data_IF_966970795267
#
_entry.id   IF_966970795267
#
_cell.length_a   1.000
_cell.length_b   1.000
_cell.length_c   1.000
_cell.angle_alpha   90.00
_cell.angle_beta   90.00
_cell.angle_gamma   90.00
#
_symmetry.space_group_name_H-M   'P 1'
#
loop_
_entity.id
_entity.type
_entity.pdbx_description
1 polymer ?
#
# COMPACT_ATOMS: atom_id res chain seq x y z
N UNK A 1 49.19 4.58 5.39
CA UNK A 1 48.97 5.29 6.41
C UNK A 1 47.45 5.76 6.16
N UNK A 2 46.34 5.22 6.57
CA UNK A 2 44.94 6.08 6.59
C UNK A 2 44.88 7.73 7.07
N UNK A 3 44.52 8.46 5.97
CA UNK A 3 44.25 9.72 6.51
C UNK A 3 42.73 10.00 6.62
N UNK A 4 42.03 10.23 7.71
CA UNK A 4 41.00 10.34 7.51
C UNK A 4 40.18 11.76 7.10
N UNK A 5 41.16 12.80 6.81
CA UNK A 5 40.87 14.30 6.34
C UNK A 5 40.42 14.09 4.87
N UNK A 6 41.58 13.29 4.22
CA UNK A 6 41.60 13.09 2.64
C UNK A 6 40.32 12.69 2.58
N UNK A 7 39.75 11.34 2.98
CA UNK A 7 38.65 10.46 2.62
C UNK A 7 37.66 11.17 2.84
N UNK A 8 37.21 12.30 4.07
CA UNK A 8 35.95 13.03 4.17
C UNK A 8 36.24 14.10 2.97
N UNK A 9 37.12 14.36 2.53
CA UNK A 9 36.89 15.66 1.26
C UNK A 9 36.46 15.03 0.18
N UNK A 10 37.06 13.61 -0.17
CA UNK A 10 36.76 12.51 -1.19
C UNK A 10 35.64 12.33 -0.89
N UNK A 11 34.95 11.92 -0.14
CA UNK A 11 33.35 12.00 0.38
C UNK A 11 32.57 12.84 0.14
N UNK A 12 32.95 13.77 0.93
CA UNK A 12 32.18 14.98 0.60
C UNK A 12 31.87 16.13 -0.87
N UNK A 13 33.19 16.18 -1.46
CA UNK A 13 33.42 16.62 -2.82
C UNK A 13 33.40 15.78 -3.75
N UNK A 14 33.63 15.01 -3.87
CA UNK A 14 32.68 13.77 -5.19
C UNK A 14 31.50 13.16 -5.11
N UNK A 15 31.40 11.55 -4.66
CA UNK A 15 29.92 11.36 -4.74
C UNK A 15 30.40 10.15 -3.83
N UNK A 16 28.97 9.68 -2.64
CA UNK A 16 28.77 9.07 -1.81
C UNK A 16 27.61 8.74 -1.75
N UNK A 17 27.84 7.19 -1.94
CA UNK A 17 26.72 6.80 -1.98
C UNK A 17 25.59 6.15 -0.57
N UNK A 18 26.14 6.51 -0.13
CA UNK A 18 24.80 6.55 1.62
C UNK A 18 24.34 7.88 1.46
N UNK A 19 24.88 9.34 1.09
CA UNK A 19 24.79 10.61 1.49
C UNK A 19 23.45 10.89 0.38
N UNK A 20 22.38 10.90 1.55
CA UNK A 20 20.95 11.51 0.64
C UNK A 20 20.58 13.04 1.18
N UNK A 21 20.99 13.99 0.01
CA UNK A 21 20.53 15.56 -0.02
C UNK A 21 18.71 15.36 -0.24
N UNK A 22 18.34 16.10 1.55
CA UNK A 22 17.13 17.05 1.61
C UNK A 22 16.88 18.32 1.66
N UNK A 23 15.63 18.90 0.98
CA UNK A 23 15.56 20.16 1.51
C UNK A 23 16.43 20.83 2.79
N UNK A 24 16.11 19.91 3.66
CA UNK A 24 16.38 19.90 5.23
C UNK A 24 18.04 19.93 5.43
N UNK A 25 18.45 19.43 4.99
CA UNK A 25 19.58 19.06 5.28
C UNK A 25 20.72 18.12 4.19
N UNK A 26 21.30 17.64 4.83
CA UNK A 26 22.44 16.38 4.43
C UNK A 26 22.34 15.18 5.13
N UNK A 27 21.98 13.80 4.88
CA UNK A 27 21.47 12.69 5.82
C UNK A 27 22.48 11.55 5.24
N UNK A 28 22.48 10.70 6.28
CA UNK A 28 23.40 9.33 6.02
C UNK A 28 22.85 7.94 6.09
N UNK A 29 22.39 7.42 4.84
CA UNK A 29 21.95 5.88 4.77
C UNK A 29 22.70 4.66 5.46
N UNK A 30 23.54 5.09 5.69
CA UNK A 30 24.81 3.96 6.13
C UNK A 30 24.46 3.66 7.65
N UNK A 31 23.68 2.28 8.00
CA UNK A 31 23.65 1.77 9.24
C UNK A 31 24.41 2.07 10.35
N UNK A 32 25.62 2.51 9.83
CA UNK A 32 26.71 2.19 11.23
C UNK A 32 26.80 3.88 11.13
N UNK A 33 26.20 4.45 11.25
CA UNK A 33 25.75 6.43 11.56
C UNK A 33 25.36 6.02 12.78
N UNK A 34 26.10 7.18 14.13
CA UNK A 34 25.18 6.86 14.86
C UNK A 34 23.90 8.03 15.19
N UNK A 35 24.25 9.55 14.47
CA UNK A 35 23.30 10.58 14.01
C UNK A 35 22.84 10.29 13.09
N UNK A 36 22.92 9.91 11.93
CA UNK A 36 22.24 10.24 10.49
C UNK A 36 22.05 11.04 9.84
N UNK A 37 23.08 12.30 9.84
CA UNK A 37 23.39 13.40 9.92
C UNK A 37 25.03 12.77 9.21
N UNK A 38 24.87 13.54 7.83
CA UNK A 38 26.30 13.33 6.85
C UNK A 38 27.71 14.60 7.17
N UNK A 39 27.59 14.52 7.86
CA UNK A 39 28.90 15.26 8.79
C UNK A 39 30.10 14.89 9.29
N UNK A 40 31.07 15.73 9.07
CA UNK A 40 32.80 15.12 9.19
C UNK A 40 33.03 14.10 10.42
N UNK A 41 32.32 14.50 11.31
CA UNK A 41 32.45 13.42 12.78
C UNK A 41 31.36 12.74 13.14
N UNK A 42 30.50 12.47 12.02
CA UNK A 42 29.52 11.81 12.13
C UNK A 42 29.57 10.33 10.95
N UNK A 43 30.32 10.48 9.69
CA UNK A 43 30.76 9.43 8.69
C UNK A 43 31.61 8.57 9.51
N UNK A 44 30.69 7.02 8.91
CA UNK A 44 31.91 5.89 9.67
C UNK A 44 33.03 5.58 8.71
N UNK A 45 32.76 6.16 7.45
CA UNK A 45 33.44 5.89 6.52
C UNK A 45 34.45 6.74 6.29
N UNK A 46 34.75 8.24 6.76
CA UNK A 46 35.44 8.98 7.12
C UNK A 46 36.23 8.89 8.23
N UNK A 47 35.77 8.36 9.42
CA UNK A 47 36.43 8.24 10.32
C UNK A 47 37.13 6.72 10.59
N UNK A 48 38.44 6.59 11.00
CA UNK A 48 38.95 5.47 11.23
C UNK A 48 38.60 4.96 13.26
N UNK A 49 38.43 5.64 13.71
CA UNK A 49 37.89 5.19 15.45
C UNK A 49 36.63 6.06 15.07
N UNK A 50 35.56 4.36 15.45
CA UNK A 50 34.26 4.72 15.05
C UNK A 50 33.70 3.75 16.22
N UNK A 51 32.90 4.39 16.62
CA UNK A 51 31.42 3.69 17.45
C UNK A 51 30.32 3.65 17.30
N UNK A 52 29.23 2.58 17.26
CA UNK A 52 27.73 2.45 16.93
C UNK A 52 27.21 1.69 17.46
N UNK A 53 25.43 1.59 17.93
CA UNK A 53 24.95 0.68 18.36
C UNK A 53 24.17 0.23 17.42
N UNK A 54 23.76 -1.19 17.65
CA UNK A 54 22.77 -1.48 15.98
C UNK A 54 22.00 -2.88 17.00
N UNK A 55 20.98 -3.04 16.74
CA UNK A 55 20.05 -4.32 16.36
C UNK A 55 20.38 -5.33 16.22
N UNK A 56 20.38 -6.46 16.76
CA UNK A 56 20.57 -7.66 16.15
C UNK A 56 19.67 -8.87 17.13
N UNK A 57 18.41 -9.24 16.42
CA UNK A 57 17.55 -9.91 17.06
C UNK A 57 16.84 -9.84 17.97
N UNK A 58 16.69 -8.43 18.63
CA UNK A 58 16.36 -8.14 19.85
C UNK A 58 17.45 -7.97 20.77
N UNK A 59 18.62 -8.01 20.81
CA UNK A 59 20.07 -7.58 21.27
C UNK A 59 20.17 -6.51 21.08
N UNK A 60 21.18 -5.49 21.55
CA UNK A 60 22.06 -4.96 21.11
C UNK A 60 23.28 -4.96 21.10
N UNK A 61 24.06 -4.66 20.42
CA UNK A 61 25.11 -4.84 20.10
C UNK A 61 26.62 -3.46 20.21
N UNK A 62 27.43 -3.00 20.63
CA UNK A 62 28.00 -2.15 20.52
C UNK A 62 28.99 -2.44 19.84
N UNK A 63 29.31 -1.79 18.28
CA UNK A 63 30.05 -1.83 17.47
C UNK A 63 31.23 -0.64 17.32
N UNK A 64 32.66 -1.43 17.57
CA UNK A 64 33.78 -0.38 17.63
C UNK A 64 34.48 -0.85 16.34
N UNK A 65 35.05 0.38 15.76
CA UNK A 65 36.24 0.38 14.61
C UNK A 65 37.13 1.12 15.19
N UNK A 66 38.45 0.10 14.86
CA UNK A 66 39.66 0.64 15.46
C UNK A 66 40.58 0.49 13.91
N UNK A 67 42.05 1.38 14.38
CA UNK A 67 42.26 1.95 13.12
C UNK A 67 43.17 0.66 12.71
N UNK A 68 43.51 -0.35 13.69
CA UNK A 68 44.44 -1.51 13.42
C UNK A 68 43.59 -2.26 12.78
N UNK A 69 41.93 -2.75 12.31
CA UNK A 69 40.99 -3.43 11.67
C UNK A 69 41.41 -2.85 9.83
N UNK A 70 41.69 -1.78 9.76
CA UNK A 70 41.21 -0.83 8.72
C UNK A 70 41.83 -1.68 6.97
N UNK A 71 42.99 -2.42 7.38
CA UNK A 71 43.59 -3.18 6.54
C UNK A 71 42.37 -4.47 6.35
N UNK A 72 41.42 -4.93 6.61
CA UNK A 72 40.80 -6.29 6.89
C UNK A 72 39.12 -5.66 7.11
N UNK A 73 38.59 -5.47 5.27
CA UNK A 73 37.41 -4.87 5.69
C UNK A 73 36.25 -6.16 6.37
N UNK A 74 36.37 -7.41 6.17
CA UNK A 74 35.59 -8.45 6.90
C UNK A 74 35.42 -8.20 8.34
N UNK A 75 36.44 -7.91 9.27
CA UNK A 75 36.79 -8.01 10.39
C UNK A 75 37.12 -6.74 11.04
N UNK A 76 36.53 -5.15 10.44
CA UNK A 76 36.66 -4.15 10.51
C UNK A 76 36.21 -3.40 11.79
N UNK A 77 34.51 -4.38 12.38
CA UNK A 77 34.33 -4.03 13.42
C UNK A 77 34.36 -5.35 14.41
N UNK A 78 34.77 -4.85 15.33
CA UNK A 78 34.31 -5.48 16.81
C UNK A 78 33.31 -5.52 17.43
N UNK A 79 32.22 -6.40 17.66
CA UNK A 79 30.77 -6.69 18.07
C UNK A 79 30.79 -7.12 20.02
N UNK A 80 30.50 -6.36 20.68
CA UNK A 80 30.37 -6.58 22.33
C UNK A 80 28.82 -6.31 22.25
N UNK A 81 28.16 -7.84 22.93
CA UNK A 81 27.03 -7.68 23.47
C UNK A 81 26.54 -6.67 24.51
N UNK A 82 25.39 -6.37 24.58
CA UNK A 82 25.12 -4.85 25.49
C UNK A 82 23.83 -5.89 26.45
N UNK A 83 23.92 -5.81 27.90
CA UNK A 83 22.95 -6.50 28.37
C UNK A 83 21.37 -6.01 28.01
N UNK A 84 20.20 -6.68 28.85
CA UNK A 84 18.98 -5.77 29.17
C UNK A 84 19.03 -4.69 29.51
N UNK A 85 19.78 -4.97 30.63
CA UNK A 85 19.79 -3.84 31.62
C UNK A 85 20.26 -2.49 31.12
N UNK A 86 19.72 -1.36 30.73
CA UNK A 86 20.20 -0.07 30.40
C UNK A 86 21.40 0.13 31.17
N UNK A 87 21.28 0.40 32.50
CA UNK A 87 22.31 1.32 33.38
C UNK A 87 23.50 0.62 32.87
N UNK A 88 23.43 -1.18 32.95
CA UNK A 88 25.06 -2.43 32.64
C UNK A 88 25.06 -1.91 31.45
N UNK A 89 24.20 -1.42 30.55
CA UNK A 89 24.37 -1.51 29.30
C UNK A 89 25.78 0.23 29.33
N UNK A 90 25.21 0.70 30.10
CA UNK A 90 25.62 2.40 29.69
C UNK A 90 27.18 2.51 30.74
N UNK A 91 27.53 1.31 31.98
CA UNK A 91 28.43 1.25 32.15
C UNK A 91 29.51 0.41 31.28
N UNK A 92 29.05 -0.79 30.30
CA UNK A 92 30.37 -1.35 29.42
C UNK A 92 30.32 -0.48 28.52
N UNK A 93 29.39 0.46 27.94
CA UNK A 93 29.91 1.33 26.94
C UNK A 93 30.84 2.54 27.42
N UNK A 94 30.36 3.01 28.87
CA UNK A 94 31.67 3.75 29.39
C UNK A 94 33.31 2.99 29.42
N UNK A 95 33.37 1.87 29.91
CA UNK A 95 34.18 1.44 30.04
C UNK A 95 34.96 0.83 28.72
N UNK A 96 34.62 0.55 27.38
CA UNK A 96 34.92 0.68 26.17
C UNK A 96 35.43 1.42 25.55
N UNK A 97 34.56 2.76 25.54
CA UNK A 97 34.95 3.84 25.13
C UNK A 97 35.22 5.07 25.98
N UNK A 98 36.04 4.68 27.28
CA UNK A 98 37.13 5.27 28.15
C UNK A 98 37.77 6.82 27.08
N UNK A 99 38.70 5.98 26.25
CA UNK A 99 39.57 6.84 25.50
C UNK A 99 39.33 7.30 24.24
N UNK A 100 37.82 7.38 23.99
CA UNK A 100 37.29 7.99 22.69
C UNK A 100 36.85 9.66 22.93
N UNK A 101 36.54 9.83 21.51
CA UNK A 101 35.90 11.62 21.70
C UNK A 101 34.54 11.80 22.19
N UNK A 102 34.87 12.33 23.61
CA UNK A 102 33.40 12.74 23.97
C UNK A 102 31.96 12.78 23.47
N UNK A 103 32.32 13.34 22.31
CA UNK A 103 31.05 13.55 20.99
C UNK A 103 30.43 12.42 21.17
N UNK A 104 31.33 11.04 20.13
CA UNK A 104 31.00 10.34 19.85
C UNK A 104 30.42 9.25 20.83
N UNK A 105 31.12 9.26 22.39
CA UNK A 105 30.33 8.55 23.33
C UNK A 105 29.41 9.30 23.96
N UNK A 106 28.84 10.12 24.25
CA UNK A 106 27.53 10.86 24.37
C UNK A 106 26.69 10.46 23.28
N UNK A 107 26.54 10.60 21.68
CA UNK A 107 25.66 10.21 20.60
C UNK A 107 25.84 8.88 20.65
N UNK A 108 26.32 8.03 21.01
CA UNK A 108 26.42 6.28 21.48
C UNK A 108 25.51 6.23 22.64
N UNK A 109 25.59 6.81 23.40
CA UNK A 109 24.56 6.74 24.87
C UNK A 109 23.09 6.87 24.10
N UNK A 110 23.26 8.63 23.76
CA UNK A 110 21.77 8.35 23.13
C UNK A 110 20.88 7.99 22.27
N UNK A 111 22.14 7.48 21.60
CA UNK A 111 21.32 6.25 20.61
C UNK A 111 21.09 4.92 21.35
N UNK A 112 21.60 4.55 22.46
CA UNK A 112 21.15 3.57 22.78
C UNK A 112 19.32 3.79 23.76
N UNK A 113 19.63 5.25 24.08
CA UNK A 113 18.59 5.42 24.79
C UNK A 113 17.06 5.76 23.60
N UNK A 114 17.35 6.28 22.60
CA UNK A 114 16.73 6.08 21.53
C UNK A 114 16.19 4.74 20.76
N UNK A 115 16.90 3.54 20.77
CA UNK A 115 16.79 2.86 20.30
C UNK A 115 16.00 1.55 21.53
N UNK A 116 16.25 1.77 22.57
CA UNK A 116 15.33 1.32 23.91
C UNK A 116 14.28 1.49 23.96
N UNK A 117 14.04 3.00 23.63
CA UNK A 117 12.79 3.69 23.38
C UNK A 117 12.00 3.00 22.63
N UNK A 118 12.27 2.97 21.61
CA UNK A 118 11.92 2.84 20.12
C UNK A 118 11.05 0.93 20.60
N UNK A 119 12.20 0.31 20.85
CA UNK A 119 11.66 -1.28 21.22
C UNK A 119 10.34 -1.37 22.51
N UNK A 120 10.58 -0.07 23.51
CA UNK A 120 9.61 -0.55 24.44
C UNK A 120 8.52 0.56 23.34
N UNK A 121 8.29 1.36 22.36
CA UNK A 121 7.16 1.57 22.11
C UNK A 121 7.16 0.70 20.46
N UNK A 122 7.43 -0.17 20.04
CA UNK A 122 7.31 -1.30 19.32
C UNK A 122 6.33 -2.30 19.68
N UNK A 123 7.13 -2.89 21.19
CA UNK A 123 5.86 -3.96 22.82
C UNK A 123 4.51 -2.93 22.61
N UNK A 124 4.61 -2.23 23.05
CA UNK A 124 3.37 -1.03 23.20
C UNK A 124 2.46 -1.12 22.06
N UNK A 125 3.35 -1.27 20.88
CA UNK A 125 2.16 -0.66 19.51
C UNK A 125 1.86 -2.31 19.43
N UNK A 126 2.75 -3.60 19.19
CA UNK A 126 2.17 -4.84 19.53
C UNK A 126 0.89 -4.89 20.30
N UNK A 127 0.78 -5.08 21.14
CA UNK A 127 -0.05 -4.90 22.32
C UNK A 127 -1.13 -4.44 22.15
N UNK A 128 -1.27 -3.14 20.90
CA UNK A 128 -2.30 -2.87 20.83
C UNK A 128 -3.08 -3.27 19.66
N UNK A 129 -4.34 -3.61 19.82
CA UNK A 129 -5.29 -4.22 18.89
C UNK A 129 -5.53 -2.94 17.37
N UNK A 130 -4.64 -2.96 16.67
CA UNK A 130 -5.54 -1.82 15.45
C UNK A 130 -5.98 -2.79 14.61
N UNK A 131 -6.90 -2.13 13.91
CA UNK A 131 -7.75 -2.34 12.26
C UNK A 131 -6.08 -2.17 11.20
N UNK A 132 -6.10 -3.47 10.62
CA UNK A 132 -5.32 -3.62 9.52
C UNK A 132 -6.13 -3.26 8.25
N UNK A 133 -5.08 -1.45 7.74
CA UNK A 133 -5.45 -1.15 6.80
C UNK A 133 -5.14 -2.43 5.76
N UNK A 134 -6.66 -2.59 4.81
CA UNK A 134 -6.07 -3.56 3.90
C UNK A 134 -6.67 -2.78 2.83
N UNK A 135 -5.36 -2.76 1.42
CA UNK A 135 -5.86 -2.24 0.51
C UNK A 135 -6.67 -2.71 -0.40
N UNK A 136 -7.65 -2.31 -1.08
CA UNK A 136 -8.19 -2.94 -1.75
C UNK A 136 -7.87 -2.30 -3.19
N UNK A 137 -7.56 -3.30 -4.22
CA UNK A 137 -6.68 -3.06 -5.54
C UNK A 137 -7.75 -2.37 -6.11
N UNK A 138 -7.40 -1.24 -7.31
CA UNK A 138 -8.57 -0.13 -7.74
C UNK A 138 -9.65 -0.76 -8.96
N UNK A 139 -8.83 -2.15 -9.98
CA UNK A 139 -9.47 -2.80 -10.53
C UNK A 139 -10.77 -3.84 -9.98
N UNK A 140 -10.53 -4.32 -8.58
CA UNK A 140 -11.74 -5.02 -7.89
C UNK A 140 -12.81 -3.44 -7.38
N UNK A 141 -12.31 -2.44 -6.72
CA UNK A 141 -13.48 -1.48 -6.90
C UNK A 141 -14.06 -0.76 -7.93
N UNK A 142 -13.02 -0.68 -9.06
CA UNK A 142 -14.05 -0.28 -10.65
C UNK A 142 -15.27 -1.49 -10.64
N UNK A 143 -14.66 -2.85 -10.47
CA UNK A 143 -15.28 -3.84 -11.26
C UNK A 143 -16.80 -3.84 -10.38
N UNK A 144 -16.64 -4.05 -9.17
CA UNK A 144 -17.23 -4.19 -7.82
C UNK A 144 -18.24 -2.76 -8.30
N UNK A 145 -18.10 -1.74 -8.20
CA UNK A 145 -19.19 -0.58 -8.57
C UNK A 145 -19.63 -0.48 -9.50
N UNK A 146 -19.08 -1.56 -11.24
CA UNK A 146 -19.75 -1.45 -12.26
C UNK A 146 -20.68 -2.50 -12.24
N UNK A 147 -20.46 -3.53 -11.23
CA UNK A 147 -21.32 -4.82 -10.83
C UNK A 147 -22.84 -4.44 -10.45
N UNK A 148 -21.94 -3.06 -9.27
CA UNK A 148 -23.09 -3.14 -8.19
C UNK A 148 -24.60 -1.88 -9.07
N UNK A 149 -24.17 -1.13 -10.24
CA UNK A 149 -24.58 -0.52 -10.90
C UNK A 149 -25.55 -1.43 -11.93
N UNK A 150 -25.32 -2.36 -12.40
CA UNK A 150 -25.61 -3.25 -13.29
C UNK A 150 -26.30 -4.16 -12.51
N UNK A 151 -26.53 -4.68 -11.04
CA UNK A 151 -27.41 -5.46 -10.22
C UNK A 151 -28.75 -4.39 -9.69
N UNK A 152 -28.16 -3.02 -9.15
CA UNK A 152 -29.13 -1.84 -9.52
C UNK A 152 -30.51 -2.09 -10.25
N UNK A 153 -30.15 -2.03 -11.71
CA UNK A 153 -30.76 -1.43 -12.85
C UNK A 153 -31.59 -3.00 -13.39
N UNK A 154 -30.83 -4.43 -12.67
CA UNK A 154 -31.76 -5.70 -13.17
C UNK A 154 -32.37 -6.07 -11.82
N UNK A 155 -31.91 -5.48 -10.56
CA UNK A 155 -32.98 -5.99 -9.91
C UNK A 155 -34.38 -4.99 -9.85
N UNK A 156 -34.79 -3.82 -10.61
CA UNK A 156 -35.95 -2.82 -10.52
C UNK A 156 -36.74 -3.21 -9.29
N UNK A 157 -35.76 -2.72 -7.92
CA UNK A 157 -36.68 -2.78 -6.73
C UNK A 157 -37.85 -2.29 -6.77
N UNK A 158 -38.02 -1.11 -7.21
CA UNK A 158 -39.44 -0.33 -7.25
C UNK A 158 -41.09 -1.39 -7.42
N UNK A 159 -40.53 -1.74 -8.78
CA UNK A 159 -41.72 -3.28 -9.52
C UNK A 159 -41.81 -4.34 -8.10
N UNK A 160 -40.60 -4.51 -7.62
CA UNK A 160 -40.79 -5.94 -6.51
C UNK A 160 -41.45 -5.29 -5.27
N UNK A 161 -41.41 -4.10 -4.43
CA UNK A 161 -42.19 -3.63 -3.98
C UNK A 161 -43.48 -3.33 -3.82
N UNK A 162 -44.00 -2.68 -5.29
CA UNK A 162 -45.23 -3.01 -5.63
C UNK A 162 -46.10 -3.66 -5.70
N UNK A 163 -45.42 -5.00 -5.91
CA UNK A 163 -45.86 -6.35 -6.24
C UNK A 163 -46.31 -6.78 -4.83
N UNK A 164 -45.24 -6.50 -3.81
CA UNK A 164 -45.30 -6.60 -2.26
C UNK A 164 -46.71 -6.54 -1.62
N UNK A 165 -46.35 -5.00 -1.95
CA UNK A 165 -47.00 -3.97 -1.26
C UNK A 165 -48.95 -4.13 -1.52
N UNK A 166 -49.20 -4.56 -2.88
CA UNK A 166 -50.49 -5.26 -3.24
C UNK A 166 -50.71 -6.33 -3.03
N UNK A 167 -49.66 -7.40 -2.98
CA UNK A 167 -50.18 -8.66 -2.16
C UNK A 167 -50.55 -8.67 -0.82
N UNK A 168 -49.78 -7.55 0.03
CA UNK A 168 -50.26 -7.40 1.76
C UNK A 168 -51.67 -6.46 1.66
N UNK A 169 -51.87 -5.67 0.55
CA UNK A 169 -52.96 -5.33 0.79
C UNK A 169 -54.36 -6.25 0.17
N UNK A 170 -53.86 -7.11 -0.89
CA UNK A 170 -54.83 -8.08 -0.98
C UNK A 170 -55.46 -9.10 0.14
N UNK A 171 -54.22 -9.16 0.76
CA UNK A 171 -53.91 -10.36 2.21
C UNK A 171 -54.92 -9.58 3.54
N UNK A 172 -54.86 -8.17 3.02
CA UNK A 172 -55.76 -7.20 4.05
C UNK A 172 -55.24 -6.85 5.77
N UNK A 173 -53.61 -6.99 5.43
CA UNK A 173 -52.75 -6.70 6.32
C UNK A 173 -52.93 -5.12 6.88
N UNK A 174 -53.54 -4.69 6.11
CA UNK A 174 -53.72 -3.25 6.64
C UNK A 174 -55.19 -2.95 6.57
N UNK A 175 -55.80 -2.43 7.52
CA UNK A 175 -57.34 -2.26 8.01
C UNK A 175 -58.03 -1.76 7.37
N UNK A 176 -59.61 -1.42 7.48
CA UNK A 176 -60.74 -1.37 6.16
C UNK A 176 -61.37 -0.24 6.03
N UNK A 177 -60.56 0.33 6.50
CA UNK A 177 -61.30 2.14 5.78
C UNK A 177 -59.99 2.57 4.92
N UNK A 178 -59.82 2.43 3.44
CA UNK A 178 -59.11 3.27 2.71
C UNK A 178 -59.76 4.47 2.27
N UNK A 179 -59.97 5.50 2.26
CA UNK A 179 -60.34 6.95 1.84
C UNK A 179 -59.54 7.22 0.55
N UNK A 180 -59.88 6.65 -0.77
CA UNK A 180 -59.31 6.90 -2.10
C UNK A 180 -59.83 7.74 -2.54
N UNK A 181 -59.24 8.57 -3.19
CA UNK A 181 -60.27 9.70 -4.03
C UNK A 181 -61.20 9.43 -5.15
N UNK A 182 -62.74 9.71 -4.84
CA UNK A 182 -63.26 9.36 -6.21
C UNK A 182 -62.99 9.13 -7.60
N UNK A 183 -61.98 10.41 -7.91
CA UNK A 183 -61.92 10.80 -9.15
C UNK A 183 -61.15 9.70 -9.50
N UNK A 184 -59.65 9.42 -8.82
CA UNK A 184 -58.76 8.41 -9.43
C UNK A 184 -59.45 6.88 -9.52
N UNK A 185 -60.54 6.50 -8.71
CA UNK A 185 -61.38 5.48 -8.74
C UNK A 185 -62.47 5.33 -9.93
N UNK A 186 -62.90 6.71 -10.22
CA UNK A 186 -63.92 6.32 -11.13
C UNK A 186 -62.71 6.09 -12.85
N UNK A 187 -61.75 6.75 -12.66
CA UNK A 187 -60.74 6.71 -13.57
C UNK A 187 -60.09 5.17 -13.62
N UNK A 188 -59.84 4.73 -13.42
CA UNK A 188 -59.44 2.97 -13.22
C UNK A 188 -60.76 1.83 -13.80
N UNK A 189 -62.31 2.34 -13.63
CA UNK A 189 -63.22 1.56 -13.87
C UNK A 189 -63.58 2.44 -15.46
N UNK A 190 -63.02 3.10 -15.94
CA UNK A 190 -63.24 4.27 -17.16
C UNK A 190 -62.18 3.31 -17.98
N UNK A 191 -60.60 3.12 -17.40
CA UNK A 191 -59.95 2.29 -18.07
C UNK A 191 -60.13 0.76 -18.27
N UNK A 192 -60.69 0.40 -17.08
CA UNK A 192 -60.70 -1.17 -17.30
C UNK A 192 -61.81 -1.55 -18.13
N UNK A 193 -63.00 -0.44 -18.79
CA UNK A 193 -63.82 -0.73 -19.33
C UNK A 193 -63.29 -0.63 -20.86
N UNK A 194 -62.28 0.43 -21.09
CA UNK A 194 -61.71 0.55 -22.50
C UNK A 194 -60.86 -0.87 -22.33
N UNK A 195 -59.74 -1.51 -21.86
CA UNK A 195 -58.84 -2.46 -21.97
C UNK A 195 -59.91 -3.72 -22.14
N UNK A 196 -60.73 -3.38 -21.72
CA UNK A 196 -62.08 -5.18 -22.42
C UNK A 196 -62.03 -5.13 -24.10
N UNK A 197 -61.67 -4.12 -24.56
CA UNK A 197 -62.17 -3.95 -26.12
C UNK A 197 -60.52 -4.28 -26.67
N UNK A 198 -59.65 -3.93 -26.41
CA UNK A 198 -58.26 -3.78 -26.38
C UNK A 198 -56.88 -5.60 -26.40
N UNK A 199 -57.42 -6.68 -25.71
CA UNK A 199 -57.07 -7.40 -24.93
C UNK A 199 -56.60 -8.08 -26.04
N UNK A 200 -56.01 -8.15 -27.44
CA UNK A 200 -55.78 -9.08 -28.52
C UNK A 200 -54.51 -8.66 -28.83
N UNK A 201 -53.50 -7.79 -28.76
CA UNK A 201 -52.11 -7.63 -28.81
C UNK A 201 -51.08 -7.02 -28.47
N UNK A 202 -50.82 -6.99 -27.21
CA UNK A 202 -49.75 -6.03 -26.37
C UNK A 202 -49.21 -7.01 -25.34
N UNK A 203 -48.76 -7.89 -24.88
CA UNK A 203 -47.90 -8.43 -24.40
C UNK A 203 -47.08 -9.02 -24.59
N UNK A 204 -46.20 -8.47 -25.81
CA UNK A 204 -45.00 -8.58 -25.71
C UNK A 204 -44.01 -7.93 -24.53
N UNK A 205 -43.95 -8.89 -22.97
CA UNK A 205 -42.89 -8.37 -22.58
C UNK A 205 -41.97 -8.49 -23.25
N UNK A 206 -41.19 -6.86 -23.25
CA UNK A 206 -39.87 -6.93 -23.90
C UNK A 206 -38.45 -7.51 -22.43
N UNK A 207 -38.55 -8.86 -22.97
CA UNK A 207 -37.53 -9.64 -22.34
C UNK A 207 -36.29 -8.86 -22.72
N UNK A 208 -35.79 -7.97 -21.80
CA UNK A 208 -34.74 -7.64 -21.78
C UNK A 208 -33.22 -8.78 -21.79
N UNK A 209 -33.16 -9.42 -23.00
CA UNK A 209 -32.23 -10.23 -22.75
C UNK A 209 -30.70 -9.61 -22.67
N UNK A 210 -30.10 -9.42 -21.08
CA UNK A 210 -29.27 -9.79 -20.85
C UNK A 210 -28.32 -10.65 -21.73
N UNK A 211 -28.02 -10.12 -22.83
CA UNK A 211 -27.08 -10.76 -24.24
C UNK A 211 -25.30 -10.85 -23.39
N UNK A 212 -25.74 -12.82 -22.70
CA UNK A 212 -24.11 -12.91 -22.30
C UNK A 212 -23.08 -12.76 -23.21
N UNK A 213 -22.97 -11.21 -23.57
CA UNK A 213 -22.01 -11.48 -24.74
C UNK A 213 -20.84 -10.03 -24.20
N UNK A 214 -20.50 -9.92 -22.88
CA UNK A 214 -19.57 -9.10 -22.55
C UNK A 214 -18.89 -9.33 -21.41
N UNK A 215 -18.47 -10.95 -21.45
CA UNK A 215 -17.52 -11.54 -20.47
C UNK A 215 -16.12 -11.98 -21.69
N UNK A 216 -16.22 -11.69 -22.58
CA UNK A 216 -15.24 -11.74 -23.55
C UNK A 216 -14.37 -10.14 -24.09
N UNK A 217 -15.51 -8.81 -23.71
CA UNK A 217 -15.11 -7.70 -24.05
C UNK A 217 -14.12 -7.00 -23.00
N UNK A 218 -14.00 -7.66 -21.53
CA UNK A 218 -13.30 -7.50 -20.54
C UNK A 218 -12.05 -7.22 -20.70
N UNK A 219 -11.21 -7.83 -21.71
CA UNK A 219 -9.72 -7.22 -21.83
C UNK A 219 -9.53 -6.46 -22.89
N UNK A 220 -10.17 -5.74 -23.96
CA UNK A 220 -10.36 -4.55 -24.94
C UNK A 220 -10.58 -3.16 -24.63
N UNK A 221 -11.16 -2.86 -23.29
CA UNK A 221 -11.63 -1.79 -23.21
C UNK A 221 -10.29 -1.04 -21.98
N UNK A 222 -9.34 -1.61 -21.85
CA UNK A 222 -7.97 -0.91 -21.36
C UNK A 222 -7.16 0.42 -22.61
N UNK A 223 -7.28 0.12 -23.97
CA UNK A 223 -6.84 0.63 -25.02
C UNK A 223 -7.00 2.08 -24.94
N UNK A 224 -7.88 2.76 -25.04
CA UNK A 224 -8.16 3.99 -25.13
C UNK A 224 -7.95 5.12 -24.31
N UNK A 225 -7.00 4.88 -22.81
CA UNK A 225 -6.10 5.76 -22.28
C UNK A 225 -5.04 6.58 -22.82
N UNK A 226 -4.70 5.74 -23.74
CA UNK A 226 -2.88 5.94 -24.08
C UNK A 226 -2.54 6.85 -25.47
N UNK A 227 -4.07 7.22 -26.04
CA UNK A 227 -4.06 7.63 -27.24
C UNK A 227 -4.81 9.06 -27.24
N UNK A 228 -4.10 10.26 -26.05
CA UNK A 228 -4.54 11.50 -26.36
C UNK A 228 -3.09 12.62 -26.23
N UNK A 229 -2.16 12.28 -26.95
CA UNK A 229 -1.22 13.41 -27.07
C UNK A 229 -0.52 13.35 -28.54
N UNK A 230 -1.42 14.29 -29.53
CA UNK A 230 -0.68 15.14 -30.96
C UNK A 230 -1.32 14.70 -31.93
N UNK A 231 -2.22 15.90 -32.19
CA UNK A 231 -2.54 16.74 -33.24
C UNK A 231 -2.42 18.02 -33.34
N UNK A 232 -1.26 18.35 -34.01
CA UNK A 232 -0.82 19.53 -34.06
C UNK A 232 -2.05 20.45 -35.02
N UNK A 233 -2.72 21.62 -34.77
CA UNK A 233 -3.49 22.24 -35.68
C UNK A 233 -3.08 23.95 -36.09
N UNK A 234 -2.49 24.01 -36.30
CA UNK A 234 -1.47 25.70 -36.88
C UNK A 234 -3.00 26.33 -36.59
N UNK A 235 -2.78 28.05 -36.05
CA UNK A 235 -3.25 28.77 -36.37
C UNK A 235 -2.12 29.92 -36.15
N UNK A 236 -1.73 30.75 -37.49
CA UNK A 236 -1.32 32.20 -37.17
C UNK A 236 -1.48 33.07 -36.39
N UNK A 237 -0.31 34.22 -36.00
CA UNK A 237 -1.12 35.89 -35.99
C UNK A 237 -0.25 36.11 -34.43
N UNK A 238 0.12 36.95 -34.55
CA UNK A 238 0.99 37.89 -34.86
C UNK A 238 1.72 39.04 -34.01
N UNK A 239 3.10 39.96 -33.77
CA UNK A 239 3.23 40.77 -32.99
C UNK A 239 3.88 41.04 -31.51
N UNK A 240 5.67 41.13 -31.70
CA UNK A 240 6.02 42.10 -30.65
C UNK A 240 6.39 42.26 -29.40
N UNK A 241 7.57 42.36 -29.01
CA UNK A 241 8.30 43.75 -28.63
C UNK A 241 9.81 43.27 -27.91
N UNK A 242 10.72 43.18 -28.75
CA UNK A 242 12.44 42.97 -28.41
C UNK A 242 12.72 43.36 -27.11
N UNK A 243 14.06 42.76 -26.37
CA UNK A 243 15.25 43.21 -25.99
C UNK A 243 16.24 42.48 -25.49
N UNK A 244 16.90 42.36 -26.02
CA UNK A 244 18.71 41.70 -26.10
C UNK A 244 19.07 41.20 -24.13
N UNK A 245 19.54 39.88 -24.35
CA UNK A 245 21.25 39.87 -23.93
C UNK A 245 21.39 38.19 -24.35
N UNK A 246 22.71 38.28 -24.82
CA UNK A 246 24.03 37.45 -24.63
C UNK A 246 23.59 36.11 -24.09
N UNK A 247 24.19 34.72 -25.00
CA UNK A 247 25.28 34.28 -24.64
C UNK A 247 25.34 32.92 -25.61
N UNK A 248 26.59 32.51 -26.60
CA UNK A 248 26.76 31.75 -27.28
C UNK A 248 26.58 30.26 -26.22
N UNK A 249 26.79 29.06 -26.86
CA UNK A 249 27.31 27.57 -27.07
C UNK A 249 26.50 26.59 -27.59
N UNK A 250 27.41 25.92 -29.36
CA UNK A 250 27.10 25.38 -29.94
C UNK A 250 27.00 24.04 -29.81
N UNK A 251 25.72 23.02 -30.03
CA UNK A 251 25.84 21.68 -30.68
C UNK A 251 26.89 20.99 -29.72
N UNK A 252 26.28 19.30 -30.52
CA UNK A 252 25.61 18.42 -30.96
C UNK A 252 25.20 17.45 -30.31
N UNK A 253 24.12 16.88 -30.33
CA UNK A 253 23.42 15.52 -30.14
C UNK A 253 23.77 14.39 -31.28
N UNK A 254 24.35 12.88 -30.78
CA UNK A 254 23.68 12.08 -32.09
C UNK A 254 23.28 10.85 -30.47
N UNK A 255 21.81 10.30 -31.04
CA UNK A 255 21.48 9.02 -30.28
C UNK A 255 21.74 7.95 -31.10
N UNK A 256 22.17 7.20 -30.41
CA UNK A 256 21.62 5.80 -31.51
C UNK A 256 21.15 4.34 -30.33
N UNK A 257 20.40 3.87 -31.04
CA UNK A 257 19.11 3.27 -30.45
C UNK A 257 18.94 1.62 -30.53
N UNK A 258 18.72 1.31 -29.55
CA UNK A 258 18.13 -0.17 -29.19
C UNK A 258 18.66 -0.95 -29.93
N UNK A 259 19.09 -2.23 -29.45
CA UNK A 259 18.49 -3.66 -29.36
C UNK A 259 18.35 -4.81 -28.19
N UNK A 260 17.02 -4.80 -27.61
CA UNK A 260 16.65 -6.54 -27.41
C UNK A 260 17.24 -7.44 -27.89
N UNK A 261 17.38 -8.86 -27.50
CA UNK A 261 17.32 -9.82 -28.21
C UNK A 261 17.41 -10.91 -27.10
N UNK A 262 16.61 -11.99 -27.39
CA UNK A 262 16.21 -13.29 -26.87
C UNK A 262 16.98 -14.01 -27.36
N UNK A 263 17.46 -15.09 -27.09
CA UNK A 263 17.79 -16.49 -27.32
C UNK A 263 17.52 -17.39 -26.28
N UNK A 264 16.55 -18.30 -26.96
CA UNK A 264 15.99 -19.97 -26.30
C UNK A 264 17.04 -20.59 -26.99
N UNK A 265 17.29 -21.86 -26.05
CA UNK A 265 18.09 -23.03 -26.76
C UNK A 265 19.47 -23.49 -26.27
N UNK A 266 18.89 -24.36 -24.69
CA UNK A 266 19.78 -25.26 -24.95
C UNK A 266 18.89 -26.53 -23.85
N UNK A 267 18.11 -27.28 -24.49
CA UNK A 267 17.44 -28.43 -23.64
C UNK A 267 18.16 -29.63 -23.81
N UNK A 268 18.54 -30.89 -22.75
CA UNK A 268 18.63 -31.79 -22.44
C UNK A 268 19.95 -32.02 -21.84
N UNK A 269 20.61 -33.00 -20.86
CA UNK A 269 19.60 -34.31 -20.50
C UNK A 269 20.73 -34.48 -19.44
N UNK A 270 20.07 -34.72 -17.99
CA UNK A 270 19.63 -36.47 -17.29
C UNK A 270 20.11 -36.30 -16.02
N UNK A 271 18.93 -36.84 -15.21
CA UNK A 271 19.09 -37.14 -14.00
C UNK A 271 17.73 -37.27 -12.75
N UNK A 272 16.69 -38.32 -13.15
CA UNK A 272 15.56 -38.81 -12.25
C UNK A 272 15.98 -39.15 -11.06
N UNK A 273 14.75 -38.08 -9.88
CA UNK A 273 14.46 -39.73 -9.67
C UNK A 273 13.44 -39.15 -8.82
N UNK A 274 12.27 -39.56 -8.68
CA UNK A 274 11.03 -39.91 -7.69
C UNK A 274 10.92 -39.26 -6.34
N UNK A 275 9.86 -38.81 -5.60
CA UNK A 275 8.58 -39.25 -5.79
C UNK A 275 8.07 -39.16 -4.61
N UNK A 276 6.62 -38.20 -4.55
CA UNK A 276 5.91 -37.68 -3.58
C UNK A 276 4.87 -37.05 -3.21
N UNK A 277 4.13 -37.55 -3.99
CA UNK A 277 2.48 -36.58 -4.13
C UNK A 277 2.29 -36.74 -2.55
N UNK A 278 1.60 -35.82 -1.84
CA UNK A 278 0.52 -35.41 -0.63
C UNK A 278 -0.75 -34.65 -1.29
N UNK A 279 -1.66 -35.57 -0.69
CA UNK A 279 -2.90 -34.39 -1.45
C UNK A 279 -3.25 -33.41 -0.11
N UNK A 280 -3.72 -31.89 -0.80
CA UNK A 280 -4.44 -31.13 -0.10
C UNK A 280 -5.09 -31.63 0.90
N UNK A 281 -5.20 -30.81 1.89
CA UNK A 281 -5.83 -30.76 2.86
C UNK A 281 -7.09 -29.63 3.21
N UNK A 282 -8.15 -30.11 3.01
CA UNK A 282 -9.50 -28.68 3.27
C UNK A 282 -9.36 -29.15 4.43
N UNK A 283 -9.48 -27.63 5.10
CA UNK A 283 -9.81 -27.28 6.41
C UNK A 283 -11.33 -27.03 6.84
N UNK A 284 -11.78 -28.33 7.36
CA UNK A 284 -13.38 -27.97 7.86
C UNK A 284 -13.41 -26.85 9.06
N UNK A 285 -14.05 -25.65 8.85
CA UNK A 285 -13.92 -24.73 9.78
C UNK A 285 -15.69 -25.28 10.65
N UNK A 286 -15.33 -25.41 11.50
CA UNK A 286 -16.56 -25.80 12.80
C UNK A 286 -17.23 -24.46 13.32
N UNK A 287 -17.97 -24.10 12.37
CA UNK A 287 -19.44 -23.13 13.34
C UNK A 287 -20.18 -23.11 14.07
N UNK A 288 -19.65 -23.18 15.19
CA UNK A 288 -20.37 -23.26 17.17
C UNK A 288 -21.71 -22.21 16.60
N UNK A 289 -22.49 -22.04 16.54
CA UNK A 289 -23.34 -20.96 16.65
C UNK A 289 -24.05 -20.81 17.75
N UNK A 290 -23.26 -20.12 18.87
CA UNK A 290 -24.14 -19.82 20.03
C UNK A 290 -25.52 -19.22 20.12
N UNK A 291 -26.49 -20.00 19.95
CA UNK A 291 -27.81 -19.64 19.94
C UNK A 291 -28.09 -18.73 22.03
N UNK A 292 -28.61 -17.20 21.48
CA UNK A 292 -28.81 -16.54 22.43
C UNK A 292 -30.03 -17.05 23.17
N UNK A 293 -30.33 -17.38 24.05
CA UNK A 293 -32.20 -18.18 24.68
C UNK A 293 -32.35 -16.39 25.40
N UNK A 294 -33.16 -15.86 24.79
CA UNK A 294 -33.80 -14.95 25.00
C UNK A 294 -35.43 -15.28 25.38
N UNK A 295 -35.55 -15.91 26.87
CA UNK A 295 -36.99 -15.87 26.98
C UNK A 295 -36.91 -16.43 28.89
N UNK A 296 -37.40 -15.41 29.38
CA UNK A 296 -37.49 -15.51 31.13
C UNK A 296 -37.66 -14.70 31.92
N UNK A 297 -39.40 -13.98 31.06
CA UNK A 297 -40.43 -13.29 31.83
C UNK A 297 -40.86 -13.34 32.90
N UNK A 298 -40.23 -12.98 33.90
CA UNK A 298 -41.36 -12.68 35.48
C UNK A 298 -42.46 -13.47 36.13
N UNK A 299 -42.16 -14.85 36.92
CA UNK A 299 -43.35 -14.37 37.98
C UNK A 299 -42.83 -14.41 39.36
N UNK A 300 -43.58 -13.16 39.58
CA UNK A 300 -44.02 -13.02 41.42
C UNK A 300 -45.21 -14.10 41.90
N UNK A 301 -44.71 -14.95 42.86
CA UNK A 301 -45.58 -15.36 43.77
C UNK A 301 -45.25 -15.82 45.19
N UNK A 302 -45.37 -15.33 46.26
CA UNK A 302 -44.78 -15.39 47.24
C UNK A 302 -43.62 -15.56 48.43
#
# INVERSE_FOLDING_TARGET
MQHDEVIWQVIRHNHCSFMAKIETGKFCRNPYNVTGICNRSSCPLANSRYATIRDHDGVFYLYMKTIERAHQPNQLWERVKLPRNYEKALEIIDKNLMYWPKFLVHKTKQRLTKMTQMRIRMRKLALKTREKIMTTPRKEKKREARREEKAEKAAVLDKSIEKELLERLKKGVYGDIYNYPADKYNEILDKEQLAADDIEEDEEEAEIEFVEGYDDLEEEEDIEDFGGLAVNKSSLDDDDVGLDDNDDDETVAVEHKRVRRESSLALRKLGNDEGGTKPKKKARVLVEVEQEDTDGRQKAVH
#
